data_IF_083991150033
#
_entry.id   IF_083991150033
#
_cell.length_a   1.000
_cell.length_b   1.000
_cell.length_c   1.000
_cell.angle_alpha   90.00
_cell.angle_beta   90.00
_cell.angle_gamma   90.00
#
_symmetry.space_group_name_H-M   'P 1'
#
loop_
_entity.id
_entity.type
_entity.pdbx_description
1 polymer ?
#
# COMPACT_ATOMS: atom_id res chain seq x y z
N UNK A 1 46.16 -33.59 -5.39
CA UNK A 1 45.59 -33.11 -3.64
C UNK A 1 45.72 -31.85 -4.32
N UNK A 2 44.14 -31.51 -4.26
CA UNK A 2 43.43 -30.49 -4.95
C UNK A 2 43.22 -29.67 -3.11
N UNK A 3 43.60 -28.36 -3.03
CA UNK A 3 43.29 -27.81 -1.80
C UNK A 3 41.65 -27.92 -1.72
N UNK A 4 41.52 -28.36 -0.41
CA UNK A 4 40.15 -27.94 -0.05
C UNK A 4 40.25 -26.70 0.08
N UNK A 5 39.27 -25.76 -0.58
CA UNK A 5 39.16 -24.29 -0.42
C UNK A 5 38.13 -24.17 1.10
N UNK A 6 38.56 -24.13 2.19
CA UNK A 6 37.88 -24.18 3.31
C UNK A 6 36.72 -22.90 3.05
N UNK A 7 35.63 -23.35 2.79
CA UNK A 7 34.78 -22.27 2.62
C UNK A 7 34.17 -22.07 4.01
N UNK A 8 34.21 -20.78 4.09
CA UNK A 8 34.10 -20.26 5.34
C UNK A 8 32.22 -19.60 5.38
N UNK A 9 31.59 -19.90 6.12
CA UNK A 9 30.32 -19.31 6.72
C UNK A 9 30.12 -17.95 6.53
N UNK A 10 30.89 -17.35 7.39
CA UNK A 10 31.11 -16.09 7.22
C UNK A 10 31.04 -15.09 6.47
N UNK A 11 31.82 -15.48 4.73
CA UNK A 11 32.27 -14.87 4.10
C UNK A 11 30.81 -15.03 2.71
N UNK A 12 30.11 -16.29 2.99
CA UNK A 12 28.84 -16.97 2.22
C UNK A 12 27.55 -16.49 2.55
N UNK A 13 27.25 -15.87 3.47
CA UNK A 13 26.24 -15.23 4.18
C UNK A 13 25.27 -15.15 3.81
N UNK A 14 25.86 -14.18 2.50
CA UNK A 14 24.47 -13.19 1.31
C UNK A 14 24.17 -14.24 0.61
N UNK A 15 25.41 -15.23 -0.05
CA UNK A 15 24.59 -16.09 -0.45
C UNK A 15 23.64 -17.72 -0.07
N UNK A 16 24.21 -17.70 1.07
CA UNK A 16 23.14 -18.83 1.78
C UNK A 16 21.74 -17.80 2.37
N UNK A 17 21.32 -16.53 2.63
CA UNK A 17 20.01 -15.91 3.07
C UNK A 17 19.68 -15.54 1.14
N UNK A 18 20.38 -15.35 0.23
CA UNK A 18 20.13 -15.51 -0.82
C UNK A 18 19.56 -16.25 -1.62
N UNK A 19 20.34 -17.96 -1.75
CA UNK A 19 19.86 -19.01 -1.40
C UNK A 19 18.37 -19.69 -1.07
N UNK A 20 18.68 -19.24 0.28
CA UNK A 20 17.29 -19.97 1.24
C UNK A 20 16.18 -19.29 0.96
N UNK A 21 16.19 -18.06 0.58
CA UNK A 21 15.17 -17.68 -0.15
C UNK A 21 14.43 -17.74 -0.98
N UNK A 22 15.54 -17.87 -2.59
CA UNK A 22 14.98 -18.57 -3.25
C UNK A 22 14.52 -20.10 -3.64
N UNK A 23 14.76 -20.78 -2.08
CA UNK A 23 13.86 -22.15 -1.95
C UNK A 23 12.71 -22.10 -1.75
N UNK A 24 12.41 -20.82 -1.04
CA UNK A 24 10.80 -20.29 -0.47
C UNK A 24 10.27 -20.20 -1.15
N UNK A 25 10.98 -19.19 -2.21
CA UNK A 25 10.06 -18.41 -3.06
C UNK A 25 10.09 -19.87 -4.17
N UNK A 26 10.89 -20.67 -4.40
CA UNK A 26 9.75 -22.24 -5.56
C UNK A 26 9.01 -22.46 -4.84
N UNK A 27 8.62 -22.69 -3.52
CA UNK A 27 7.94 -23.13 -2.72
C UNK A 27 6.43 -22.49 -2.14
N UNK A 28 6.23 -21.40 -2.90
CA UNK A 28 5.26 -20.53 -2.92
C UNK A 28 5.16 -19.72 -1.59
N UNK A 29 6.45 -19.68 -0.82
CA UNK A 29 6.55 -19.04 0.74
C UNK A 29 6.93 -17.86 0.94
N UNK A 30 5.59 -17.10 0.61
CA UNK A 30 6.19 -15.27 0.28
C UNK A 30 6.73 -14.69 1.67
N UNK A 31 6.54 -15.38 2.70
CA UNK A 31 6.88 -14.37 4.02
C UNK A 31 7.98 -14.60 4.34
N UNK A 32 8.46 -15.82 4.72
CA UNK A 32 9.60 -16.26 4.28
C UNK A 32 10.63 -15.48 3.47
N UNK A 33 10.20 -15.33 2.37
CA UNK A 33 10.96 -14.77 1.22
C UNK A 33 11.27 -13.08 1.40
N UNK A 34 9.90 -12.76 2.20
CA UNK A 34 10.04 -11.38 2.75
C UNK A 34 10.85 -10.77 4.11
N UNK A 35 10.55 -11.62 4.62
CA UNK A 35 11.77 -11.70 5.95
C UNK A 35 13.15 -11.89 5.34
N UNK A 36 13.39 -12.90 4.43
CA UNK A 36 14.89 -12.67 4.34
C UNK A 36 15.62 -10.81 3.00
N UNK A 37 14.27 -10.85 2.27
CA UNK A 37 14.92 -9.77 1.35
C UNK A 37 15.23 -8.53 2.41
N UNK A 38 13.98 -8.18 2.85
CA UNK A 38 13.81 -7.24 3.84
C UNK A 38 14.83 -7.31 5.32
N UNK A 39 15.48 -8.12 5.62
CA UNK A 39 16.08 -7.79 6.99
C UNK A 39 17.24 -7.53 6.83
N UNK A 40 17.65 -6.42 7.58
CA UNK A 40 19.13 -6.22 7.67
C UNK A 40 19.94 -7.67 8.91
N UNK A 41 21.09 -8.00 8.50
CA UNK A 41 21.19 -9.44 9.20
C UNK A 41 22.65 -9.38 10.17
N UNK A 42 22.98 -10.09 11.09
CA UNK A 42 24.14 -10.37 11.85
C UNK A 42 24.12 -11.63 12.01
N UNK A 43 25.43 -11.91 11.88
CA UNK A 43 25.80 -13.62 12.03
C UNK A 43 27.11 -13.34 13.11
N UNK A 44 26.44 -13.66 14.59
CA UNK A 44 27.28 -13.79 15.69
C UNK A 44 28.23 -15.48 16.18
N UNK A 45 29.03 -15.70 16.06
CA UNK A 45 29.60 -16.71 16.52
C UNK A 45 29.24 -16.48 18.04
N UNK A 46 29.21 -17.82 18.94
CA UNK A 46 28.94 -18.15 19.68
C UNK A 46 29.45 -19.18 20.46
N UNK A 47 30.08 -20.17 20.43
CA UNK A 47 30.74 -21.62 21.16
C UNK A 47 31.19 -22.14 19.70
N UNK A 48 32.16 -23.31 20.06
CA UNK A 48 32.68 -24.40 19.71
C UNK A 48 31.89 -25.41 19.99
N UNK A 49 31.98 -26.14 19.15
CA UNK A 49 31.41 -27.55 19.58
C UNK A 49 31.81 -28.94 18.82
N UNK A 50 33.07 -29.74 19.52
CA UNK A 50 33.72 -30.60 18.88
C UNK A 50 34.14 -30.66 17.38
N UNK A 51 34.76 -29.09 17.39
CA UNK A 51 35.44 -28.68 16.12
C UNK A 51 34.39 -27.93 15.20
N UNK A 52 33.07 -28.01 15.36
CA UNK A 52 32.48 -26.87 14.98
C UNK A 52 32.00 -25.92 15.08
N UNK A 53 32.36 -24.51 14.47
CA UNK A 53 31.54 -23.63 14.80
C UNK A 53 30.25 -23.25 14.72
N UNK A 54 29.79 -22.82 16.37
CA UNK A 54 27.82 -22.76 15.95
C UNK A 54 27.85 -21.28 15.92
N UNK A 55 26.73 -20.68 14.95
CA UNK A 55 26.58 -19.43 14.40
C UNK A 55 25.19 -18.80 14.77
N UNK A 56 24.69 -18.11 15.24
CA UNK A 56 23.36 -17.52 15.74
C UNK A 56 23.32 -16.47 14.38
N UNK A 57 22.03 -16.39 13.51
CA UNK A 57 21.72 -15.92 12.24
C UNK A 57 20.50 -14.39 13.35
N UNK A 58 20.75 -13.24 13.49
CA UNK A 58 19.96 -12.08 13.55
C UNK A 58 19.30 -11.54 12.19
N UNK A 59 17.96 -11.82 12.46
CA UNK A 59 17.32 -10.72 11.58
C UNK A 59 16.46 -9.78 11.55
N UNK A 60 16.85 -8.52 11.63
CA UNK A 60 16.02 -7.15 11.66
C UNK A 60 15.35 -7.03 11.00
N UNK A 61 13.83 -6.74 11.14
CA UNK A 61 12.76 -6.71 9.84
C UNK A 61 11.95 -5.39 9.77
N UNK A 62 11.61 -4.69 8.82
CA UNK A 62 10.85 -3.75 9.37
C UNK A 62 9.74 -3.77 9.91
N UNK A 63 8.90 -2.71 11.03
CA UNK A 63 7.96 -2.86 12.08
C UNK A 63 6.68 -3.45 11.44
N UNK A 64 6.55 -3.15 10.46
CA UNK A 64 5.34 -3.19 9.53
C UNK A 64 5.07 -4.81 9.23
N UNK A 65 6.24 -5.73 8.88
CA UNK A 65 6.38 -6.80 8.40
C UNK A 65 6.27 -7.99 9.72
N UNK A 66 7.09 -7.05 11.09
CA UNK A 66 7.20 -8.40 12.34
C UNK A 66 5.68 -8.10 12.58
N UNK A 67 5.13 -6.82 12.59
CA UNK A 67 3.57 -7.26 12.92
C UNK A 67 2.92 -8.05 12.47
N UNK A 68 2.98 -7.99 10.98
CA UNK A 68 2.76 -9.15 10.56
C UNK A 68 2.20 -10.81 10.87
N UNK A 69 3.83 -10.64 11.31
CA UNK A 69 4.29 -12.44 11.56
C UNK A 69 4.60 -12.29 13.08
N UNK A 70 3.66 -11.36 13.88
CA UNK A 70 4.17 -11.42 15.24
C UNK A 70 3.42 -12.86 16.49
N UNK A 71 2.21 -12.91 15.63
CA UNK A 71 1.80 -14.51 16.10
C UNK A 71 2.61 -15.88 16.08
N UNK A 72 3.46 -15.63 14.98
CA UNK A 72 3.90 -16.79 14.04
C UNK A 72 5.84 -16.76 14.28
N UNK A 73 6.17 -15.83 14.81
CA UNK A 73 7.87 -15.62 14.80
C UNK A 73 8.41 -16.80 14.76
N UNK A 74 8.54 -17.42 16.21
CA UNK A 74 9.33 -18.77 16.39
C UNK A 74 8.23 -19.81 15.02
N UNK A 75 7.42 -19.77 14.73
CA UNK A 75 7.42 -21.01 13.28
C UNK A 75 8.10 -20.65 12.26
N UNK A 76 8.23 -19.40 11.65
CA UNK A 76 9.42 -18.35 10.89
C UNK A 76 10.78 -18.86 11.15
N UNK A 77 11.19 -18.69 11.97
CA UNK A 77 12.69 -18.38 12.71
C UNK A 77 12.93 -20.07 12.43
N UNK A 78 12.55 -20.89 13.03
CA UNK A 78 12.29 -22.40 13.07
C UNK A 78 12.65 -23.00 11.39
N UNK A 79 11.62 -22.47 10.11
CA UNK A 79 11.51 -22.56 9.25
C UNK A 79 12.51 -22.28 8.69
N UNK A 80 13.24 -21.09 8.59
CA UNK A 80 14.43 -20.13 8.09
C UNK A 80 15.57 -21.23 8.32
N UNK A 81 15.79 -21.41 9.60
CA UNK A 81 16.83 -22.23 10.60
C UNK A 81 16.89 -23.81 9.57
N UNK A 82 15.89 -24.39 9.66
CA UNK A 82 15.86 -25.77 8.67
C UNK A 82 16.30 -25.60 7.49
N UNK A 83 15.88 -24.61 6.89
CA UNK A 83 16.00 -24.56 5.42
C UNK A 83 17.43 -24.19 5.33
N UNK A 84 18.24 -23.63 6.12
CA UNK A 84 19.60 -22.34 5.89
C UNK A 84 20.12 -23.78 5.94
N UNK A 85 19.97 -24.48 7.22
CA UNK A 85 20.81 -25.86 8.12
C UNK A 85 20.86 -26.64 6.82
N UNK A 86 20.11 -27.37 5.97
CA UNK A 86 20.10 -28.26 4.86
C UNK A 86 21.38 -27.61 3.83
N UNK A 87 21.29 -25.74 3.56
CA UNK A 87 22.25 -25.83 2.75
C UNK A 87 24.01 -25.35 3.30
N UNK A 88 23.77 -26.21 4.77
CA UNK A 88 25.43 -26.02 5.12
C UNK A 88 26.30 -26.92 5.48
N UNK A 89 25.31 -28.45 4.74
CA UNK A 89 25.71 -29.42 4.35
C UNK A 89 27.64 -29.38 3.84
N UNK A 90 27.59 -28.57 2.78
CA UNK A 90 29.10 -27.97 2.11
C UNK A 90 30.29 -27.81 3.34
N UNK A 91 30.13 -27.23 4.43
CA UNK A 91 30.38 -26.44 5.83
C UNK A 91 30.41 -27.11 7.04
N UNK A 92 31.21 -28.07 6.41
CA UNK A 92 31.66 -28.91 7.75
C UNK A 92 32.04 -28.92 9.03
N UNK A 93 32.62 -27.64 9.21
CA UNK A 93 33.01 -26.32 10.47
C UNK A 93 31.82 -25.82 11.06
N UNK A 94 30.84 -25.69 9.93
CA UNK A 94 30.00 -24.15 10.41
C UNK A 94 28.60 -24.96 10.88
N UNK A 95 27.60 -24.67 11.89
CA UNK A 95 26.47 -24.67 11.86
C UNK A 95 26.07 -23.81 12.44
N UNK A 96 24.61 -23.33 12.34
CA UNK A 96 23.32 -21.93 12.64
C UNK A 96 22.97 -22.91 13.65
N UNK A 97 23.24 -22.45 14.87
CA UNK A 97 22.24 -22.66 16.25
C UNK A 97 21.04 -22.40 16.75
N UNK A 98 20.52 -21.02 16.17
CA UNK A 98 19.38 -20.65 16.10
C UNK A 98 18.89 -19.39 14.92
N UNK A 99 17.88 -19.28 14.84
CA UNK A 99 17.75 -17.80 14.13
C UNK A 99 16.58 -17.21 14.64
N UNK A 100 16.87 -15.71 14.80
CA UNK A 100 16.17 -14.75 15.75
C UNK A 100 15.75 -13.49 14.47
N UNK A 101 14.13 -13.51 14.44
CA UNK A 101 13.64 -12.99 13.95
C UNK A 101 13.20 -11.36 14.56
N UNK A 102 13.66 -10.22 14.78
CA UNK A 102 13.65 -8.73 16.04
C UNK A 102 12.67 -7.59 14.66
N UNK A 103 12.12 -6.62 15.11
CA UNK A 103 11.91 -5.55 14.33
C UNK A 103 13.39 -4.58 14.26
N UNK A 104 13.61 -4.06 13.11
CA UNK A 104 14.65 -3.34 13.03
C UNK A 104 14.10 -1.87 14.00
N UNK A 105 15.19 -1.25 14.60
CA UNK A 105 14.97 -0.25 15.98
C UNK A 105 15.89 1.20 14.83
N UNK A 106 14.46 1.51 14.33
CA UNK A 106 15.40 2.89 13.49
C UNK A 106 14.34 4.08 14.23
N UNK A 107 15.54 5.11 14.41
CA UNK A 107 14.58 6.30 14.95
C UNK A 107 14.24 6.92 13.95
N UNK A 108 12.92 7.56 13.56
CA UNK A 108 12.63 8.24 12.62
C UNK A 108 12.21 9.40 13.24
N UNK A 109 12.81 10.84 12.63
CA UNK A 109 12.49 12.23 12.67
C UNK A 109 10.67 12.54 13.26
N UNK A 110 10.72 13.06 14.37
CA UNK A 110 9.39 13.68 14.88
C UNK A 110 8.57 12.48 14.96
N UNK A 111 9.16 10.94 14.98
CA UNK A 111 8.13 9.71 15.40
C UNK A 111 7.00 9.95 16.50
N UNK A 112 7.23 10.78 17.37
CA UNK A 112 6.66 11.29 18.79
C UNK A 112 5.30 12.13 17.89
N UNK A 113 5.49 12.85 17.17
CA UNK A 113 4.37 14.33 16.43
C UNK A 113 3.61 13.13 15.75
N UNK A 114 4.73 12.47 14.89
CA UNK A 114 4.01 10.92 13.90
C UNK A 114 2.81 10.35 14.67
N UNK A 115 3.28 9.79 15.94
CA UNK A 115 2.61 8.95 16.73
C UNK A 115 1.00 9.96 17.72
N UNK A 116 1.64 11.40 17.86
CA UNK A 116 0.55 12.42 18.24
C UNK A 116 -0.61 12.42 17.32
N UNK A 117 -0.28 12.66 16.51
CA UNK A 117 -1.05 13.00 14.80
C UNK A 117 -1.86 11.63 14.69
N UNK A 118 -1.38 9.84 14.53
CA UNK A 118 -2.05 9.06 14.89
C UNK A 118 -2.92 8.90 15.75
N UNK A 119 -2.83 9.08 17.03
CA UNK A 119 -3.78 8.92 17.92
C UNK A 119 -4.84 10.02 17.96
N UNK A 120 -4.41 11.31 17.77
CA UNK A 120 -5.42 12.49 17.36
C UNK A 120 -6.06 12.17 15.71
N UNK A 121 -6.06 11.57 15.14
CA UNK A 121 -6.65 11.37 13.89
C UNK A 121 -6.17 12.56 12.86
N UNK A 122 -5.10 13.33 13.61
CA UNK A 122 -4.76 14.05 12.30
C UNK A 122 -3.32 13.50 11.37
N UNK A 123 -4.15 13.73 10.45
CA UNK A 123 -3.14 13.23 8.79
C UNK A 123 -3.61 11.88 8.59
N UNK A 124 -4.52 11.47 9.49
CA UNK A 124 -5.51 9.97 8.68
C UNK A 124 -6.66 10.45 7.60
N UNK A 125 -6.30 9.53 6.11
CA UNK A 125 -7.12 10.28 5.31
C UNK A 125 -7.84 8.77 5.08
N UNK A 126 -9.04 8.59 4.40
CA UNK A 126 -9.16 7.21 4.39
C UNK A 126 -9.37 7.25 2.78
N UNK A 127 -8.56 8.33 1.73
CA UNK A 127 -8.66 8.24 0.74
C UNK A 127 -7.47 7.04 0.41
N UNK A 128 -7.31 6.33 -0.54
CA UNK A 128 -6.10 5.06 -1.04
C UNK A 128 -4.97 5.95 -0.90
N UNK A 129 -3.57 5.18 -0.01
CA UNK A 129 -2.49 5.85 -1.06
C UNK A 129 -2.65 5.05 -2.25
N UNK A 130 -2.55 5.83 -3.53
CA UNK A 130 -2.85 4.74 -4.94
C UNK A 130 -1.43 5.23 -5.26
N UNK A 131 -0.85 4.04 -6.04
CA UNK A 131 0.04 4.24 -7.01
C UNK A 131 -0.32 4.71 -8.34
N UNK A 132 -1.16 5.50 -8.40
CA UNK A 132 -1.40 6.42 -9.33
C UNK A 132 0.07 7.28 -10.40
N UNK A 133 0.22 7.14 -11.26
CA UNK A 133 1.53 8.66 -12.22
C UNK A 133 0.93 10.11 -11.92
N UNK A 134 -0.17 9.86 -11.09
CA UNK A 134 -0.98 11.41 -10.81
C UNK A 134 -1.32 11.61 -8.99
N UNK A 135 0.00 12.01 -8.75
CA UNK A 135 -0.06 11.74 -7.14
C UNK A 135 -1.21 13.31 -6.38
N UNK A 136 -2.20 13.21 -6.00
CA UNK A 136 -2.95 14.06 -5.39
C UNK A 136 -1.86 14.97 -4.52
N UNK A 137 -1.49 16.11 -5.15
CA UNK A 137 -0.82 17.17 -4.19
C UNK A 137 -1.12 18.68 -3.46
N UNK A 138 -2.65 18.71 -3.58
CA UNK A 138 -3.45 19.67 -2.79
C UNK A 138 -4.00 18.80 -1.27
N UNK A 139 -4.21 19.70 -0.71
CA UNK A 139 -4.62 19.30 0.96
C UNK A 139 -5.77 20.30 0.73
N UNK A 140 -6.85 19.90 2.02
CA UNK A 140 -8.07 20.38 2.44
C UNK A 140 -8.67 19.31 3.61
N UNK A 141 -8.92 19.98 4.97
CA UNK A 141 -9.39 19.58 5.67
C UNK A 141 -9.11 18.03 6.48
N UNK A 142 -7.28 17.89 5.50
CA UNK A 142 -6.91 16.71 5.78
C UNK A 142 -7.02 15.30 4.80
N UNK A 143 -7.74 15.96 4.02
CA UNK A 143 -8.14 14.90 2.42
C UNK A 143 -7.38 15.84 1.25
N UNK A 144 -6.99 14.49 0.46
CA UNK A 144 -6.18 15.34 -0.81
C UNK A 144 -7.12 15.27 -1.92
N UNK A 145 -6.77 15.96 -2.89
CA UNK A 145 -7.09 16.71 -4.33
C UNK A 145 -6.32 16.34 -5.20
N UNK A 146 -6.56 15.99 -6.69
CA UNK A 146 -5.84 16.07 -7.92
C UNK A 146 -5.30 17.53 -8.29
N UNK A 147 -6.37 18.68 -8.35
CA UNK A 147 -6.89 19.68 -8.77
C UNK A 147 -7.73 20.63 -7.62
N UNK A 148 -7.35 22.27 -7.83
CA UNK A 148 -7.96 23.41 -6.99
C UNK A 148 -9.28 23.54 -7.80
N UNK A 149 -10.14 22.74 -8.53
CA UNK A 149 -11.10 23.14 -8.86
C UNK A 149 -12.06 21.86 -7.96
N UNK A 150 -11.08 20.49 -7.64
CA UNK A 150 -11.53 19.50 -6.87
C UNK A 150 -11.62 19.89 -5.50
N UNK A 151 -10.80 21.02 -5.35
CA UNK A 151 -10.82 21.84 -3.85
C UNK A 151 -12.11 22.56 -3.65
N UNK A 152 -12.37 23.39 -4.82
CA UNK A 152 -13.22 24.16 -4.56
C UNK A 152 -14.79 23.61 -5.26
N UNK A 153 -14.95 22.22 -5.66
CA UNK A 153 -16.11 21.89 -5.62
C UNK A 153 -16.10 20.87 -4.12
N UNK A 154 -15.48 20.69 -3.57
CA UNK A 154 -15.50 20.04 -2.17
C UNK A 154 -15.85 20.98 -0.87
N UNK A 155 -15.37 22.18 -1.25
CA UNK A 155 -16.01 23.12 -0.61
C UNK A 155 -17.28 23.42 -0.47
N UNK A 156 -17.68 23.49 -2.17
CA UNK A 156 -18.91 23.93 -2.47
C UNK A 156 -19.82 22.70 -1.79
N UNK A 157 -20.07 20.98 -1.78
CA UNK A 157 -20.56 19.97 -1.58
C UNK A 157 -21.18 20.52 0.01
N UNK A 158 -19.72 20.56 0.61
CA UNK A 158 -19.71 20.96 2.31
C UNK A 158 -20.62 21.71 2.74
N UNK A 159 -20.57 23.22 2.08
CA UNK A 159 -21.09 24.39 1.93
C UNK A 159 -23.03 23.72 2.07
N UNK A 160 -23.52 23.03 1.26
CA UNK A 160 -24.48 22.61 0.94
C UNK A 160 -25.08 21.47 1.79
N UNK A 161 -24.30 21.50 2.98
CA UNK A 161 -24.60 19.73 3.77
C UNK A 161 -24.77 18.81 3.41
N UNK A 162 -24.22 18.70 1.93
CA UNK A 162 -24.23 17.20 1.03
C UNK A 162 -23.21 16.04 2.03
N UNK A 163 -23.80 14.79 1.47
CA UNK A 163 -23.30 13.43 1.87
C UNK A 163 -22.19 13.18 0.66
N UNK A 164 -21.14 13.19 0.91
CA UNK A 164 -19.71 12.44 -0.11
C UNK A 164 -19.00 11.73 0.15
N UNK A 165 -18.08 11.48 -0.81
CA UNK A 165 -16.53 10.77 -0.57
C UNK A 165 -15.97 11.61 -1.80
N UNK A 166 -14.82 11.70 -1.33
CA UNK A 166 -13.69 12.66 -2.46
C UNK A 166 -12.68 11.80 -2.51
N UNK A 167 -12.32 10.99 -3.76
CA UNK A 167 -11.29 10.36 -4.07
C UNK A 167 -11.37 9.29 -3.60
N UNK A 168 -12.72 8.28 -3.35
CA UNK A 168 -12.87 7.17 -3.09
C UNK A 168 -12.49 5.88 -3.40
N UNK A 169 -11.48 4.63 -3.20
CA UNK A 169 -11.19 3.46 -3.75
C UNK A 169 -12.16 2.57 -4.08
N UNK A 170 -12.60 1.92 -5.30
CA UNK A 170 -13.58 1.06 -5.77
C UNK A 170 -12.85 -0.33 -6.14
N UNK A 171 -13.54 -1.23 -5.77
CA UNK A 171 -12.31 -2.97 -6.38
C UNK A 171 -13.24 -3.28 -6.49
N UNK A 172 -12.97 -3.97 -7.64
CA UNK A 172 -13.80 -5.27 -8.29
C UNK A 172 -13.17 -6.17 -8.47
N UNK A 173 -13.43 -7.50 -7.69
CA UNK A 173 -12.41 -8.68 -7.73
C UNK A 173 -13.54 -9.77 -8.82
N UNK A 174 -12.43 -11.05 -8.55
CA UNK A 174 -13.24 -12.06 -9.98
C UNK A 174 -12.43 -12.33 -10.88
N UNK A 175 -13.03 -13.13 -12.25
CA UNK A 175 -12.41 -13.34 -12.90
C UNK A 175 -11.45 -12.32 -13.66
N UNK A 176 -11.31 -10.82 -13.09
CA UNK A 176 -10.70 -9.99 -13.50
C UNK A 176 -10.84 -8.88 -12.56
N UNK A 177 -9.39 -8.45 -12.18
CA UNK A 177 -9.48 -6.98 -11.21
C UNK A 177 -9.40 -6.29 -11.63
N UNK A 178 -10.38 -5.17 -11.24
CA UNK A 178 -10.68 -3.78 -11.72
C UNK A 178 -10.60 -3.02 -10.32
N UNK A 179 -9.65 -1.51 -10.57
CA UNK A 179 -9.63 -0.74 -9.51
C UNK A 179 -10.32 0.69 -9.98
N UNK A 180 -10.59 1.83 -9.24
CA UNK A 180 -11.29 2.97 -10.21
C UNK A 180 -11.62 3.79 -8.57
N UNK A 181 -11.17 5.18 -9.50
CA UNK A 181 -10.81 6.00 -8.36
C UNK A 181 -11.64 7.15 -8.53
N UNK A 182 -12.92 7.54 -9.07
CA UNK A 182 -13.56 9.02 -9.48
C UNK A 182 -13.39 10.09 -8.47
N UNK A 183 -13.39 11.30 -8.92
CA UNK A 183 -13.29 12.81 -8.07
C UNK A 183 -14.13 12.71 -6.79
N UNK A 184 -15.30 12.58 -7.09
CA UNK A 184 -16.34 12.24 -5.87
C UNK A 184 -17.85 10.95 -6.12
N UNK A 185 -18.03 11.14 -5.44
CA UNK A 185 -19.43 10.03 -4.82
C UNK A 185 -19.95 10.80 -3.75
N UNK A 186 -21.41 10.95 -4.58
CA UNK A 186 -22.14 11.95 -3.96
C UNK A 186 -23.35 10.96 -3.55
N UNK A 187 -24.00 11.54 -2.01
CA UNK A 187 -24.98 10.27 -1.89
C UNK A 187 -26.06 11.28 -1.54
N UNK A 188 -27.20 11.50 -2.39
CA UNK A 188 -28.24 12.33 -1.36
C UNK A 188 -29.62 11.77 -1.64
N UNK A 189 -30.86 11.66 -0.67
CA UNK A 189 -31.64 11.03 -1.20
C UNK A 189 -32.23 10.13 -1.72
N UNK A 190 -31.32 8.98 -0.95
CA UNK A 190 -31.13 7.22 -1.71
C UNK A 190 -30.34 7.33 -2.79
N UNK A 191 -29.96 8.21 -3.52
CA UNK A 191 -29.47 8.27 -4.91
C UNK A 191 -28.09 8.48 -4.68
N UNK A 192 -27.06 7.86 -5.35
CA UNK A 192 -25.22 7.58 -5.46
C UNK A 192 -25.61 7.98 -6.87
N UNK A 193 -24.31 9.13 -7.09
CA UNK A 193 -24.11 9.90 -8.33
C UNK A 193 -22.37 9.60 -7.68
N UNK A 194 -21.71 9.68 -9.33
CA UNK A 194 -19.91 9.93 -9.29
C UNK A 194 -20.12 11.28 -9.91
N UNK A 195 -19.09 11.87 -9.45
CA UNK A 195 -18.88 13.09 -10.07
C UNK A 195 -17.55 13.05 -10.67
N UNK A 196 -17.23 13.58 -12.02
CA UNK A 196 -15.54 13.44 -12.25
C UNK A 196 -15.45 14.73 -12.71
N UNK A 197 -14.27 15.67 -12.34
CA UNK A 197 -14.04 17.28 -12.88
C UNK A 197 -12.91 17.11 -14.15
N UNK A 198 -13.50 16.92 -15.20
CA UNK A 198 -12.52 16.99 -16.25
C UNK A 198 -11.29 18.23 -16.95
N UNK A 199 -10.22 18.01 -16.45
CA UNK A 199 -9.40 18.79 -16.35
C UNK A 199 -9.51 19.60 -18.46
N UNK A 200 -9.08 20.77 -18.05
CA UNK A 200 -9.01 21.55 -19.86
C UNK A 200 -7.86 21.19 -20.36
N UNK A 201 -6.47 20.45 -19.59
CA UNK A 201 -5.37 20.42 -20.07
C UNK A 201 -5.26 19.05 -20.78
N UNK A 202 -5.66 19.02 -21.99
CA UNK A 202 -5.11 17.14 -22.53
C UNK A 202 -4.90 16.20 -22.33
N UNK A 203 -6.46 15.32 -21.70
CA UNK A 203 -6.07 14.29 -21.56
C UNK A 203 -5.61 13.22 -22.62
N UNK A 204 -4.34 12.82 -22.01
CA UNK A 204 -3.66 11.61 -22.62
C UNK A 204 -4.48 10.50 -22.55
N UNK A 205 -5.66 10.43 -22.16
CA UNK A 205 -6.52 9.14 -21.88
C UNK A 205 -7.65 9.72 -23.12
N UNK A 206 -7.49 8.30 -23.73
CA UNK A 206 -8.35 8.73 -25.03
C UNK A 206 -9.98 8.67 -24.54
N UNK A 207 -10.96 8.74 -25.00
CA UNK A 207 -12.63 8.88 -24.37
C UNK A 207 -12.87 7.09 -24.26
N UNK A 208 -12.17 6.70 -24.60
CA UNK A 208 -12.39 4.91 -24.64
C UNK A 208 -11.99 4.76 -23.23
N UNK A 209 -10.93 4.87 -22.60
CA UNK A 209 -10.09 4.95 -21.39
C UNK A 209 -10.95 5.49 -20.26
N UNK A 210 -10.88 6.86 -20.59
CA UNK A 210 -11.99 7.71 -19.64
C UNK A 210 -13.46 6.99 -19.64
N UNK A 211 -14.40 6.21 -20.82
CA UNK A 211 -15.57 5.52 -20.42
C UNK A 211 -14.95 4.43 -19.60
N UNK A 212 -14.03 3.28 -20.11
CA UNK A 212 -13.76 2.18 -19.53
C UNK A 212 -13.41 2.57 -18.18
N UNK A 213 -13.01 3.37 -17.63
CA UNK A 213 -12.52 3.90 -15.64
C UNK A 213 -13.95 3.85 -15.21
N UNK A 214 -15.39 4.60 -15.91
CA UNK A 214 -16.17 4.69 -15.10
C UNK A 214 -17.75 3.71 -15.63
N UNK A 215 -17.08 2.74 -16.43
CA UNK A 215 -18.10 1.70 -16.75
C UNK A 215 -18.43 0.53 -15.93
N UNK A 216 -17.16 0.05 -14.84
CA UNK A 216 -17.22 -0.37 -13.66
C UNK A 216 -18.54 -0.43 -12.68
N UNK A 217 -18.61 1.11 -12.78
CA UNK A 217 -20.08 1.50 -11.44
C UNK A 217 -21.41 1.88 -12.28
N UNK A 218 -20.98 2.56 -13.69
CA UNK A 218 -22.23 2.48 -14.63
C UNK A 218 -22.92 1.14 -14.41
N UNK A 219 -22.14 0.11 -14.77
CA UNK A 219 -22.70 -1.13 -14.73
C UNK A 219 -23.85 -1.52 -14.07
N UNK A 220 -23.29 -1.06 -12.94
CA UNK A 220 -24.10 -1.44 -11.32
C UNK A 220 -25.40 -0.19 -11.23
N UNK A 221 -25.95 0.53 -12.10
CA UNK A 221 -26.59 1.47 -12.04
C UNK A 221 -26.22 2.67 -11.85
N UNK A 222 -24.93 3.04 -11.44
CA UNK A 222 -24.25 4.24 -10.67
C UNK A 222 -24.83 5.18 -11.42
N UNK A 223 -25.24 6.48 -11.68
CA UNK A 223 -25.05 8.14 -12.64
C UNK A 223 -23.78 8.28 -12.26
N UNK A 224 -23.22 8.99 -13.54
CA UNK A 224 -22.04 9.30 -13.97
C UNK A 224 -22.06 10.88 -14.35
N UNK A 225 -21.82 11.59 -13.43
CA UNK A 225 -21.46 13.02 -14.09
C UNK A 225 -20.40 13.89 -14.32
N UNK A 226 -20.25 14.79 -15.42
CA UNK A 226 -18.48 15.24 -15.91
C UNK A 226 -19.05 16.52 -15.85
N UNK A 227 -18.31 17.68 -14.90
CA UNK A 227 -18.27 18.95 -14.95
C UNK A 227 -16.91 19.55 -15.29
N UNK A 228 -16.65 20.24 -16.39
CA UNK A 228 -15.39 20.63 -16.78
C UNK A 228 -15.09 21.75 -15.46
N UNK A 229 -13.34 21.94 -15.95
CA UNK A 229 -12.86 22.17 -15.04
C UNK A 229 -13.16 23.94 -14.98
N UNK A 230 -13.08 24.42 -16.08
CA UNK A 230 -13.68 25.15 -16.49
C UNK A 230 -14.75 26.05 -15.59
N UNK A 231 -15.56 25.30 -15.01
CA UNK A 231 -16.79 25.02 -14.63
C UNK A 231 -16.84 25.91 -13.24
N UNK A 232 -15.65 24.94 -12.19
CA UNK A 232 -14.94 25.38 -11.00
C UNK A 232 -13.62 26.03 -10.80
N UNK A 233 -13.16 27.37 -11.61
CA UNK A 233 -12.62 28.10 -11.34
C UNK A 233 -12.35 28.53 -10.26
N UNK A 234 -13.81 29.02 -9.52
CA UNK A 234 -13.80 30.01 -8.33
C UNK A 234 -15.03 29.16 -7.81
N UNK A 235 -15.03 29.72 -6.22
CA UNK A 235 -15.75 28.85 -5.23
C UNK A 235 -17.10 29.17 -5.29
N UNK A 236 -17.49 30.72 -5.76
CA UNK A 236 -18.46 30.89 -6.69
C UNK A 236 -19.33 29.50 -7.83
N UNK A 237 -18.75 29.58 -8.92
CA UNK A 237 -19.21 28.85 -10.13
C UNK A 237 -18.69 27.13 -9.42
N UNK A 238 -18.10 27.08 -8.74
CA UNK A 238 -18.49 25.34 -7.73
C UNK A 238 -19.52 25.31 -7.26
N UNK A 239 -20.13 26.31 -6.59
CA UNK A 239 -21.15 26.27 -6.05
C UNK A 239 -22.38 26.28 -6.69
N UNK A 240 -22.72 26.50 -7.98
CA UNK A 240 -23.62 26.85 -8.69
C UNK A 240 -23.66 25.27 -9.64
N UNK A 241 -22.71 24.96 -10.02
CA UNK A 241 -21.90 23.47 -10.03
C UNK A 241 -22.70 22.32 -9.60
N UNK A 242 -22.49 22.50 -7.67
CA UNK A 242 -22.72 21.39 -6.53
C UNK A 242 -24.07 21.72 -6.84
N UNK A 243 -25.13 22.54 -7.15
CA UNK A 243 -26.45 23.15 -6.75
C UNK A 243 -26.96 22.37 -7.95
N UNK A 244 -26.57 21.98 -9.23
CA UNK A 244 -26.61 21.60 -10.47
C UNK A 244 -27.08 20.20 -10.15
N UNK A 245 -25.59 19.52 -9.69
CA UNK A 245 -25.34 18.15 -9.11
C UNK A 245 -27.05 17.71 -8.38
N UNK A 246 -27.32 18.38 -7.20
CA UNK A 246 -28.47 18.16 -6.34
C UNK A 246 -29.42 18.43 -7.19
N UNK A 247 -30.01 18.89 -8.12
CA UNK A 247 -31.31 19.33 -9.09
C UNK A 247 -31.52 18.08 -9.94
N UNK A 248 -29.88 17.15 -10.13
CA UNK A 248 -29.51 16.32 -11.28
C UNK A 248 -30.55 15.06 -10.65
N UNK A 249 -30.14 14.56 -8.90
CA UNK A 249 -29.83 13.55 -7.97
C UNK A 249 -31.55 14.28 -7.65
N UNK A 250 -32.36 15.20 -7.95
CA UNK A 250 -33.86 15.43 -7.29
C UNK A 250 -34.07 14.77 -8.71
N UNK A 251 -33.78 15.08 -10.08
CA UNK A 251 -34.54 14.75 -11.07
C UNK A 251 -34.53 13.35 -11.02
N UNK A 252 -33.30 12.74 -11.28
CA UNK A 252 -33.59 10.97 -10.92
C UNK A 252 -34.37 10.56 -10.25
N UNK A 253 -34.48 11.01 -8.90
CA UNK A 253 -35.26 10.69 -7.46
C UNK A 253 -36.53 10.43 -7.84
N UNK A 254 -36.98 11.59 -8.48
CA UNK A 254 -38.89 11.93 -9.40
C UNK A 254 -39.11 10.93 -10.42
N UNK A 255 -38.17 10.30 -11.20
CA UNK A 255 -38.42 9.31 -12.00
C UNK A 255 -38.04 8.07 -11.49
N UNK A 256 -37.88 7.39 -9.88
CA UNK A 256 -37.93 6.40 -9.63
C UNK A 256 -39.24 6.23 -9.11
#
# INVERSE_FOLDING_TARGET
MTSKSNRNLTDDIEALLATTARQFASEGLAREVAILANAEYDLQWQKQNWEVDVYNLYLQIPSWLHSQISNKISEYENRILNKASDLLKPYPTDELGWVSISPLLRADEGWREKANNWITGKGVNNQGRVRSNNIPSKNEDGLLFRSQNEVLFYKALKALGISFASLPVFIRGGQSYKRIEPDFVIISNGIMLVVEIDGDTVHQETPAEAHDRTTMLAHEGVQIERIRASECQTQEQAHICAKKILQIINKIKSSR
#
